data_IF_617800444592
#
_entry.id   IF_617800444592
#
_cell.length_a   1.000
_cell.length_b   1.000
_cell.length_c   1.000
_cell.angle_alpha   90.00
_cell.angle_beta   90.00
_cell.angle_gamma   90.00
#
_symmetry.space_group_name_H-M   'P 1'
#
loop_
_entity.id
_entity.type
_entity.pdbx_description
1 polymer ?
#
# COMPACT_ATOMS: atom_id res chain seq x y z
N UNK A 1 -1.41 -12.26 15.21
CA UNK A 1 0.38 -12.28 14.63
C UNK A 1 0.06 -10.87 13.39
N UNK A 2 -0.23 -9.66 13.18
CA UNK A 2 -0.03 -9.14 11.86
C UNK A 2 0.95 -8.23 12.08
N UNK A 3 2.38 -8.53 11.79
CA UNK A 3 3.18 -7.79 11.80
C UNK A 3 3.06 -6.81 10.17
N UNK A 4 2.19 -5.72 10.66
CA UNK A 4 2.52 -4.81 9.56
C UNK A 4 3.64 -4.21 9.90
N UNK A 5 4.53 -4.00 8.43
CA UNK A 5 4.88 -2.98 8.39
C UNK A 5 4.70 -1.53 8.87
N UNK A 6 5.73 -0.91 9.31
CA UNK A 6 5.49 0.57 9.70
C UNK A 6 5.66 1.78 8.98
N UNK A 7 5.02 2.74 8.79
CA UNK A 7 5.30 3.85 7.50
C UNK A 7 6.38 3.75 7.21
N UNK A 8 7.17 4.07 8.07
CA UNK A 8 8.50 3.78 7.24
C UNK A 8 8.86 3.04 6.34
N UNK A 9 8.79 1.76 6.95
CA UNK A 9 9.10 0.11 6.31
C UNK A 9 7.94 -0.03 4.78
N UNK A 10 7.34 0.73 5.09
CA UNK A 10 6.34 0.79 3.74
C UNK A 10 6.73 1.60 2.45
N UNK A 11 6.64 3.05 3.25
CA UNK A 11 8.07 4.44 2.88
C UNK A 11 9.18 3.22 2.07
N UNK A 12 9.95 2.39 2.92
CA UNK A 12 11.50 2.11 2.32
C UNK A 12 10.73 1.08 1.10
N UNK A 13 10.17 0.15 1.41
CA UNK A 13 9.19 -1.04 0.29
C UNK A 13 8.80 -0.05 -1.05
N UNK A 14 8.29 1.26 -0.72
CA UNK A 14 7.47 1.44 -1.80
C UNK A 14 8.80 2.17 -2.72
N UNK A 15 9.57 3.03 -2.12
CA UNK A 15 11.37 3.16 -2.94
C UNK A 15 11.72 2.27 -3.35
N UNK A 16 11.73 0.82 -2.92
CA UNK A 16 12.14 -0.29 -3.76
C UNK A 16 11.58 -0.74 -4.95
N UNK A 17 9.96 -0.63 -4.50
CA UNK A 17 9.41 -0.91 -5.94
C UNK A 17 9.52 0.06 -6.98
N UNK A 18 9.38 1.62 -6.93
CA UNK A 18 9.65 2.45 -8.11
C UNK A 18 10.62 2.00 -8.69
N UNK A 19 11.94 0.97 -8.60
CA UNK A 19 12.90 0.67 -9.32
C UNK A 19 14.34 1.51 -9.04
N UNK A 20 14.56 1.42 -8.11
CA UNK A 20 16.04 2.22 -8.17
C UNK A 20 16.79 0.89 -8.44
N UNK A 21 17.11 1.27 -9.82
CA UNK A 21 17.77 0.36 -10.71
C UNK A 21 19.73 0.91 -10.61
N UNK A 22 19.40 1.70 -9.29
CA UNK A 22 20.82 2.30 -8.46
C UNK A 22 21.22 1.36 -7.77
N UNK A 23 22.68 0.88 -7.25
CA UNK A 23 23.20 0.77 -6.15
C UNK A 23 23.01 1.63 -4.65
N UNK A 24 22.75 3.19 -4.73
CA UNK A 24 22.38 3.84 -4.16
C UNK A 24 20.84 3.83 -3.85
N UNK A 25 20.67 2.32 -2.83
CA UNK A 25 19.72 2.70 -1.77
C UNK A 25 19.26 3.95 -1.15
N UNK A 26 18.32 4.28 -0.51
CA UNK A 26 18.20 5.54 0.41
C UNK A 26 18.37 4.92 1.71
N UNK A 27 19.18 5.70 2.60
CA UNK A 27 19.22 4.94 3.76
C UNK A 27 18.22 4.28 4.85
N UNK A 28 16.95 4.92 4.34
CA UNK A 28 15.98 4.15 5.03
C UNK A 28 15.61 3.27 4.43
N UNK A 29 15.55 2.87 3.58
CA UNK A 29 15.95 1.50 2.36
C UNK A 29 17.11 0.48 3.31
N UNK A 30 17.95 1.11 3.40
CA UNK A 30 19.23 0.03 3.74
C UNK A 30 18.91 -0.22 5.25
N UNK A 31 18.70 1.05 5.82
CA UNK A 31 18.15 0.73 7.46
C UNK A 31 17.28 -0.71 7.35
N UNK A 32 16.15 -0.76 6.53
CA UNK A 32 14.89 -1.81 6.59
C UNK A 32 15.24 -3.05 5.89
N UNK A 33 15.77 -2.78 4.94
CA UNK A 33 16.19 -4.14 3.56
C UNK A 33 16.78 -5.24 4.46
N UNK A 34 17.69 -5.10 5.24
CA UNK A 34 17.35 -6.44 6.07
C UNK A 34 16.17 -7.58 6.49
N UNK A 35 15.35 -6.60 7.38
CA UNK A 35 13.74 -6.59 7.31
C UNK A 35 13.09 -7.10 6.26
N UNK A 36 12.86 -6.13 5.40
CA UNK A 36 11.82 -6.29 4.37
C UNK A 36 12.60 -7.92 3.39
N UNK A 37 13.39 -8.06 3.66
CA UNK A 37 14.52 -9.61 3.18
C UNK A 37 13.67 -10.31 3.76
N UNK A 38 13.94 -10.22 5.10
CA UNK A 38 13.76 -11.53 6.05
C UNK A 38 12.08 -11.65 5.87
N UNK A 39 11.34 -10.72 5.84
CA UNK A 39 10.03 -10.81 5.44
C UNK A 39 9.74 -11.18 3.75
N UNK A 40 10.66 -12.10 3.47
CA UNK A 40 10.46 -11.91 1.60
C UNK A 40 9.45 -11.00 0.93
N UNK A 41 9.44 -9.85 1.36
CA UNK A 41 8.81 -8.73 0.27
C UNK A 41 9.75 -8.30 -0.51
N UNK A 42 11.39 -8.27 -0.36
CA UNK A 42 12.43 -8.00 -1.57
C UNK A 42 13.46 -9.29 -1.57
N UNK A 43 13.47 -8.87 -2.88
CA UNK A 43 14.51 -10.15 -3.22
C UNK A 43 16.16 -9.51 -3.62
N UNK A 44 17.38 -9.83 -3.64
CA UNK A 44 18.55 -9.38 -3.86
C UNK A 44 18.89 -10.23 -5.19
N UNK A 45 18.79 -9.51 -6.53
CA UNK A 45 19.16 -10.33 -7.63
C UNK A 45 20.63 -10.27 -7.50
N UNK A 46 21.46 -11.29 -8.72
CA UNK A 46 22.52 -11.48 -8.85
C UNK A 46 23.63 -10.46 -8.45
N UNK A 47 22.96 -9.30 -9.45
CA UNK A 47 23.74 -8.20 -9.49
C UNK A 47 23.79 -6.75 -8.27
N UNK A 48 23.45 -7.41 -6.72
CA UNK A 48 23.16 -6.81 -5.98
C UNK A 48 22.42 -5.59 -5.86
N UNK A 49 21.45 -5.44 -6.09
CA UNK A 49 20.04 -4.86 -6.83
C UNK A 49 19.27 -5.28 -5.76
N UNK A 50 18.85 -4.42 -5.16
CA UNK A 50 17.21 -5.54 -4.63
C UNK A 50 16.53 -5.32 -5.19
N UNK A 51 15.19 -5.82 -5.70
CA UNK A 51 13.96 -5.90 -5.96
C UNK A 51 12.43 -6.28 -5.33
N UNK A 52 11.80 -5.68 -5.31
CA UNK A 52 10.58 -5.77 -5.12
C UNK A 52 10.13 -7.51 -5.23
N UNK A 53 9.35 -8.27 -4.34
CA UNK A 53 8.90 -9.83 -4.94
C UNK A 53 7.41 -9.41 -5.14
N UNK A 54 6.66 -10.53 -5.72
CA UNK A 54 5.42 -10.13 -5.97
C UNK A 54 4.71 -10.40 -4.69
N UNK A 55 4.96 -11.00 -3.39
CA UNK A 55 4.88 -10.57 -2.08
C UNK A 55 4.49 -9.11 -1.92
N UNK A 56 5.83 -8.47 -2.09
CA UNK A 56 6.03 -7.04 -1.49
C UNK A 56 4.70 -6.15 -2.46
N UNK A 57 5.16 -6.66 -3.87
CA UNK A 57 4.28 -5.69 -4.45
C UNK A 57 2.49 -5.61 -4.02
N UNK A 58 2.09 -7.16 -3.44
CA UNK A 58 0.77 -7.62 -3.14
C UNK A 58 0.53 -6.86 -1.65
N UNK A 59 1.46 -6.52 -0.69
CA UNK A 59 1.44 -5.91 0.55
C UNK A 59 1.22 -4.49 0.47
N UNK A 60 2.22 -4.16 -0.70
CA UNK A 60 1.98 -2.46 -0.93
C UNK A 60 0.69 -2.27 -1.74
N UNK A 61 0.05 -2.83 -2.69
CA UNK A 61 -0.97 -2.50 -2.94
C UNK A 61 -2.23 -3.00 -2.19
N UNK A 62 -1.97 -3.42 -1.07
CA UNK A 62 -3.55 -3.64 0.05
C UNK A 62 -3.10 -2.03 0.84
N UNK A 63 -1.70 -1.76 1.32
CA UNK A 63 -2.01 -0.82 2.21
C UNK A 63 -2.03 0.50 1.23
N UNK A 64 -1.87 0.87 -0.13
CA UNK A 64 -2.19 1.13 -1.16
C UNK A 64 -4.17 1.65 -1.30
N UNK A 65 -4.16 0.47 -1.34
CA UNK A 65 -6.20 0.27 -1.18
C UNK A 65 -6.42 0.85 -0.18
N UNK A 66 -6.11 0.91 1.16
CA UNK A 66 -6.44 1.36 2.49
C UNK A 66 -6.13 2.53 2.84
N UNK A 67 -5.09 3.18 2.23
CA UNK A 67 -4.87 4.50 2.23
C UNK A 67 -5.70 5.48 1.29
N UNK A 68 -5.61 4.61 0.03
CA UNK A 68 -6.68 5.37 -0.80
C UNK A 68 -7.88 5.71 -0.39
N UNK A 69 -8.46 4.65 0.38
CA UNK A 69 -10.01 4.29 0.90
C UNK A 69 -10.05 5.27 1.98
N UNK A 70 -9.14 5.77 3.00
CA UNK A 70 -8.88 6.77 3.72
C UNK A 70 -9.42 8.28 3.00
N UNK A 71 -8.46 7.94 2.19
CA UNK A 71 -7.90 9.69 1.23
C UNK A 71 -9.45 10.06 0.57
N UNK A 72 -10.35 9.01 0.28
CA UNK A 72 -11.66 9.28 -0.56
C UNK A 72 -12.51 9.41 1.06
N UNK A 73 -12.62 8.54 2.00
CA UNK A 73 -13.13 8.92 3.54
C UNK A 73 -12.93 10.34 4.04
N UNK A 74 -11.83 10.99 3.93
CA UNK A 74 -11.13 12.37 4.04
C UNK A 74 -11.70 13.20 2.98
N UNK A 75 -11.76 12.95 2.17
CA UNK A 75 -12.19 13.91 0.64
C UNK A 75 -12.09 12.79 -0.99
N UNK A 76 -13.48 13.14 -1.31
CA UNK A 76 -14.30 12.32 -2.21
C UNK A 76 -13.42 12.45 -3.31
N UNK A 77 -12.97 13.59 -3.79
CA UNK A 77 -11.96 13.62 -5.05
C UNK A 77 -10.59 13.60 -5.33
N UNK A 78 -9.87 12.68 -4.03
CA UNK A 78 -8.38 12.16 -3.86
C UNK A 78 -8.29 11.51 -5.52
N UNK A 79 -7.16 11.74 -5.63
CA UNK A 79 -6.47 10.84 -6.69
C UNK A 79 -6.36 9.58 -5.92
N UNK A 80 -6.61 8.45 -7.09
CA UNK A 80 -6.13 7.06 -6.53
C UNK A 80 -6.19 6.26 -7.90
N UNK A 81 -4.74 5.54 -7.41
CA UNK A 81 -4.03 4.93 -8.51
C UNK A 81 -4.99 4.07 -9.05
N UNK A 82 -5.19 3.93 -10.65
CA UNK A 82 -5.71 3.59 -11.65
C UNK A 82 -6.68 2.10 -11.38
N UNK A 83 -5.24 1.49 -10.32
CA UNK A 83 -5.29 -0.48 -10.33
C UNK A 83 -6.32 0.04 -9.23
N UNK A 84 -5.74 0.63 -8.23
CA UNK A 84 -6.40 0.59 -6.74
C UNK A 84 -8.16 1.32 -6.41
N UNK A 85 -8.24 2.08 -7.54
CA UNK A 85 -9.60 2.32 -7.94
C UNK A 85 -10.40 1.33 -8.42
N UNK A 86 -9.43 0.52 -9.52
CA UNK A 86 -10.58 -0.38 -9.84
C UNK A 86 -11.48 -1.66 -9.13
N UNK A 87 -10.04 -1.64 -8.14
CA UNK A 87 -9.82 -2.80 -7.30
C UNK A 87 -11.01 -2.51 -6.14
N UNK A 88 -10.90 -1.02 -5.63
CA UNK A 88 -12.17 -1.09 -4.75
C UNK A 88 -13.66 -1.13 -5.32
N UNK A 89 -13.77 -0.30 -6.66
CA UNK A 89 -15.07 -0.38 -7.27
C UNK A 89 -15.69 -1.75 -7.42
N UNK A 90 -15.06 -2.76 -7.75
CA UNK A 90 -14.73 -4.22 -7.76
C UNK A 90 -15.53 -4.78 -6.72
N UNK A 91 -14.53 -4.36 -5.50
CA UNK A 91 -15.28 -4.67 -3.77
C UNK A 91 -16.34 -3.83 -3.68
N UNK A 92 -16.79 -3.16 -4.41
CA UNK A 92 -17.78 -2.19 -4.20
C UNK A 92 -17.78 -1.74 -2.45
N UNK A 93 -16.34 -1.29 -2.52
CA UNK A 93 -15.82 -0.66 -1.07
C UNK A 93 -15.68 1.36 -1.63
N UNK A 94 -15.92 1.41 -2.54
CA UNK A 94 -16.32 3.14 -3.10
C UNK A 94 -17.52 2.64 -4.17
N UNK A 95 -18.08 4.16 -4.30
CA UNK A 95 -18.69 4.49 -5.74
C UNK A 95 -18.65 5.71 -6.29
N UNK A 96 -18.58 5.48 -7.19
CA UNK A 96 -18.65 6.65 -8.14
C UNK A 96 -19.83 7.78 -7.72
N UNK A 97 -19.36 8.93 -8.14
CA UNK A 97 -20.48 9.97 -7.64
C UNK A 97 -21.39 10.49 -8.62
N UNK A 98 -22.58 10.14 -8.96
CA UNK A 98 -23.22 10.58 -10.34
C UNK A 98 -22.99 12.08 -10.34
N UNK A 99 -22.29 12.22 -11.14
CA UNK A 99 -22.37 14.41 -12.15
C UNK A 99 -21.71 14.76 -11.10
N UNK A 100 -20.49 14.02 -10.43
CA UNK A 100 -19.39 14.61 -9.99
C UNK A 100 -18.15 13.95 -9.79
N UNK A 101 -16.60 15.03 -10.27
CA UNK A 101 -15.52 14.16 -10.53
C UNK A 101 -15.15 13.66 -9.43
N UNK A 102 -15.51 12.30 -8.87
CA UNK A 102 -15.16 11.90 -7.25
C UNK A 102 -15.56 10.45 -6.83
N UNK A 103 -15.62 9.69 -5.62
CA UNK A 103 -15.69 8.87 -5.23
C UNK A 103 -16.47 8.87 -3.51
N UNK A 104 -17.17 7.93 -3.45
CA UNK A 104 -17.91 7.99 -2.19
C UNK A 104 -17.43 6.64 -1.40
N UNK A 105 -16.94 6.62 -0.56
CA UNK A 105 -17.10 5.43 0.38
C UNK A 105 -18.51 5.06 0.76
N UNK A 106 -18.31 3.59 0.59
CA UNK A 106 -20.02 2.75 0.60
C UNK A 106 -19.43 2.44 2.40
N UNK A 107 -20.47 2.09 2.84
CA UNK A 107 -21.17 1.21 4.61
C UNK A 107 -19.88 0.21 4.53
N UNK A 108 -20.09 -0.82 3.41
CA UNK A 108 -19.05 -1.73 3.27
C UNK A 108 -17.59 -1.47 3.52
N UNK A 109 -17.15 -0.50 2.58
CA UNK A 109 -15.71 -0.18 2.65
C UNK A 109 -15.32 0.81 4.40
N UNK A 110 -16.16 1.35 4.31
CA UNK A 110 -16.22 2.57 6.06
C UNK A 110 -16.49 1.56 7.32
N UNK A 111 -17.21 0.35 6.92
CA UNK A 111 -17.19 -0.99 8.12
C UNK A 111 -15.25 -1.33 7.92
N UNK A 112 -14.96 -2.18 6.56
CA UNK A 112 -13.77 -2.51 6.24
C UNK A 112 -12.48 -1.92 6.82
N UNK A 113 -12.54 -0.75 7.01
CA UNK A 113 -11.64 0.69 6.98
C UNK A 113 -11.78 0.16 8.78
N UNK A 114 -12.55 0.53 9.14
CA UNK A 114 -12.89 0.44 10.83
C UNK A 114 -11.95 -0.72 10.93
N UNK A 115 -12.63 -1.84 10.97
CA UNK A 115 -12.00 -2.95 10.86
C UNK A 115 -10.77 -3.47 10.70
N UNK A 116 -9.80 -2.62 9.65
CA UNK A 116 -8.64 -2.89 9.53
C UNK A 116 -7.91 -1.50 10.46
N UNK A 117 -8.63 -0.24 10.63
CA UNK A 117 -7.81 0.57 11.48
C UNK A 117 -8.44 0.72 13.22
N UNK A 118 -9.30 -0.38 13.45
CA UNK A 118 -9.26 -0.84 14.49
C UNK A 118 -8.13 -1.65 15.05
N UNK A 119 -7.23 -1.13 16.35
CA UNK A 119 -6.26 -1.18 17.18
C UNK A 119 -6.59 -3.61 17.04
N UNK A 120 -6.10 -3.84 16.60
CA UNK A 120 -6.36 -5.59 16.82
C UNK A 120 -5.82 -5.80 18.04
N UNK A 121 -6.68 -5.32 19.12
CA UNK A 121 -6.46 -5.33 20.74
C UNK A 121 -6.18 -6.95 21.12
N UNK A 122 -5.27 -7.31 21.00
CA UNK A 122 -4.12 -8.35 21.53
C UNK A 122 -5.01 -9.58 22.10
#
# INVERSE_FOLDING_TARGET
MNAGLTDDEFEALKEVSRGIKSKRLSPLVLKHAKLLSGLKYVDYGRNGIMKITERGTQTLFMKHCIDGLRKIAANPIALLDANVKEFLLKKSHISSIEGAVGYEITAKGAESLADIDAPQRK
#
